data_IF_062595985395
#
_entry.id   IF_062595985395
#
_cell.length_a   1.000
_cell.length_b   1.000
_cell.length_c   1.000
_cell.angle_alpha   90.00
_cell.angle_beta   90.00
_cell.angle_gamma   90.00
#
_symmetry.space_group_name_H-M   'P 1'
#
loop_
_entity.id
_entity.type
_entity.pdbx_description
1 polymer ?
#
# COMPACT_ATOMS: atom_id res chain seq x y z
N UNK A 1 0.68 48.38 42.93
CA UNK A 1 2.23 49.11 42.21
C UNK A 1 2.81 47.36 41.99
N UNK A 2 3.30 47.49 41.05
CA UNK A 2 3.57 48.08 39.94
C UNK A 2 3.54 47.14 38.73
N UNK A 3 3.35 47.43 37.73
CA UNK A 3 2.95 46.04 35.89
C UNK A 3 4.44 46.51 35.39
N UNK A 4 5.31 46.01 34.81
CA UNK A 4 6.04 45.72 34.12
C UNK A 4 5.92 45.32 32.54
N UNK A 5 5.59 46.50 32.04
CA UNK A 5 5.45 46.17 30.59
C UNK A 5 6.93 45.85 29.76
N UNK A 6 6.73 44.55 29.22
CA UNK A 6 7.80 44.38 28.12
C UNK A 6 7.42 44.75 26.54
N UNK A 7 7.37 46.03 26.26
CA UNK A 7 7.45 46.27 24.60
C UNK A 7 9.02 45.47 24.24
N UNK A 8 8.65 44.26 23.48
CA UNK A 8 9.81 44.20 22.58
C UNK A 8 9.14 44.06 21.04
N UNK A 9 9.89 45.13 20.42
CA UNK A 9 9.94 45.84 19.09
C UNK A 9 9.65 44.50 17.89
N UNK A 10 9.22 44.54 17.19
CA UNK A 10 9.62 43.65 15.74
C UNK A 10 11.04 44.27 15.45
N UNK A 11 11.19 43.22 14.31
CA UNK A 11 12.68 43.05 13.42
C UNK A 11 11.59 42.43 12.54
N UNK A 12 11.41 43.42 10.99
CA UNK A 12 11.44 42.39 10.10
C UNK A 12 12.65 42.58 9.40
N UNK A 13 13.08 40.90 9.29
CA UNK A 13 14.26 40.99 8.49
C UNK A 13 13.51 39.87 7.21
N UNK A 14 13.23 40.79 6.27
CA UNK A 14 13.33 40.37 5.03
C UNK A 14 14.35 40.72 3.74
N UNK A 15 15.36 39.66 3.77
CA UNK A 15 16.19 39.44 2.58
C UNK A 15 16.59 37.63 2.83
N UNK A 16 17.02 36.94 1.98
CA UNK A 16 17.42 37.16 0.52
C UNK A 16 16.90 35.69 -0.24
N UNK A 17 16.47 35.75 -1.44
CA UNK A 17 16.42 34.45 -2.34
C UNK A 17 17.54 33.30 -2.39
N UNK A 18 17.20 31.86 -2.39
CA UNK A 18 17.72 30.81 -3.04
C UNK A 18 17.11 30.36 -3.93
N UNK A 19 16.96 31.25 -5.37
CA UNK A 19 16.19 30.29 -6.33
C UNK A 19 17.46 29.59 -6.71
N UNK A 20 17.79 28.03 -5.72
CA UNK A 20 18.32 26.93 -6.63
C UNK A 20 17.08 26.14 -7.57
N UNK A 21 17.24 26.25 -8.98
CA UNK A 21 16.28 25.84 -9.80
C UNK A 21 16.88 24.98 -9.26
N UNK A 22 16.10 23.13 -8.37
CA UNK A 22 16.04 21.96 -9.13
C UNK A 22 15.69 21.45 -10.26
N UNK A 23 16.82 21.36 -11.18
CA UNK A 23 16.44 20.50 -12.23
C UNK A 23 15.84 18.84 -12.17
N UNK A 24 14.73 18.65 -12.90
CA UNK A 24 14.68 16.90 -13.15
C UNK A 24 16.04 16.60 -13.81
N UNK A 25 16.73 16.13 -13.16
CA UNK A 25 17.80 15.25 -14.13
C UNK A 25 16.79 13.91 -14.47
N UNK A 26 16.55 14.40 -15.64
CA UNK A 26 15.96 13.14 -17.01
C UNK A 26 17.58 12.63 -17.75
N UNK A 27 17.60 11.42 -17.01
CA UNK A 27 18.75 10.87 -17.67
C UNK A 27 18.66 9.99 -18.91
N UNK A 28 19.12 10.08 -20.22
CA UNK A 28 18.80 9.63 -20.98
C UNK A 28 18.79 8.02 -21.04
N UNK A 29 17.90 7.42 -21.79
CA UNK A 29 17.75 6.06 -22.07
C UNK A 29 19.11 5.48 -22.86
N UNK A 30 19.95 5.05 -21.96
CA UNK A 30 21.51 4.30 -22.69
C UNK A 30 21.38 2.97 -22.59
N UNK A 31 20.05 2.01 -23.04
CA UNK A 31 20.30 0.56 -23.22
C UNK A 31 21.73 -0.05 -23.29
N UNK A 32 22.64 -0.85 -22.48
CA UNK A 32 23.40 -1.64 -23.12
C UNK A 32 23.00 -2.80 -21.56
N UNK A 33 22.84 -3.79 -21.95
CA UNK A 33 23.88 -4.92 -21.88
C UNK A 33 24.96 -4.87 -21.38
N UNK A 34 24.82 -5.38 -20.17
CA UNK A 34 25.79 -6.42 -18.92
C UNK A 34 25.39 -6.36 -17.33
N UNK A 35 24.81 -7.75 -18.07
CA UNK A 35 23.82 -8.48 -16.37
C UNK A 35 23.06 -9.39 -16.75
N UNK A 36 24.11 -9.93 -16.82
CA UNK A 36 23.79 -11.37 -16.87
C UNK A 36 23.90 -11.97 -15.50
N UNK A 37 22.86 -11.73 -14.71
CA UNK A 37 22.42 -11.93 -13.46
C UNK A 37 22.75 -13.79 -13.26
N UNK A 38 24.14 -13.79 -13.23
CA UNK A 38 23.79 -15.39 -12.85
C UNK A 38 23.05 -16.04 -11.80
N UNK A 39 21.64 -16.10 -12.05
CA UNK A 39 21.10 -16.89 -10.86
C UNK A 39 21.67 -18.16 -10.56
N UNK A 40 22.37 -18.19 -9.27
CA UNK A 40 22.83 -19.41 -8.57
C UNK A 40 21.65 -20.54 -8.58
N UNK A 41 20.89 -20.24 -8.98
CA UNK A 41 19.48 -21.54 -9.14
C UNK A 41 19.30 -22.24 -10.57
N UNK A 42 20.29 -21.40 -11.89
CA UNK A 42 20.30 -22.11 -13.05
C UNK A 42 20.61 -23.58 -12.81
N UNK A 43 21.63 -23.44 -11.88
CA UNK A 43 22.24 -24.32 -11.91
C UNK A 43 21.80 -25.98 -11.60
N UNK A 44 20.61 -25.89 -11.00
CA UNK A 44 20.15 -27.01 -10.55
C UNK A 44 19.08 -27.61 -11.22
N UNK A 45 18.06 -26.29 -12.49
CA UNK A 45 17.58 -26.49 -12.96
C UNK A 45 16.96 -26.92 -14.38
N UNK A 46 18.03 -27.69 -14.87
CA UNK A 46 18.12 -28.38 -16.10
C UNK A 46 17.69 -29.97 -15.80
N UNK A 47 16.38 -30.75 -15.10
CA UNK A 47 15.89 -31.40 -15.83
C UNK A 47 15.47 -31.66 -16.81
N UNK A 48 15.68 -32.58 -17.80
CA UNK A 48 16.11 -32.66 -19.45
C UNK A 48 15.21 -33.83 -19.56
N UNK A 49 14.04 -33.21 -19.60
CA UNK A 49 12.57 -34.83 -19.68
C UNK A 49 13.33 -35.35 -21.31
N UNK A 50 14.12 -36.22 -21.80
CA UNK A 50 14.31 -37.04 -22.91
C UNK A 50 14.45 -38.40 -22.51
N UNK A 51 12.64 -38.91 -23.13
CA UNK A 51 13.02 -40.45 -22.98
C UNK A 51 13.85 -41.23 -23.96
N UNK A 52 15.31 -41.32 -23.78
CA UNK A 52 16.03 -41.61 -24.87
C UNK A 52 16.16 -43.23 -24.33
N UNK A 53 14.90 -43.95 -24.52
CA UNK A 53 14.66 -45.38 -25.13
C UNK A 53 13.89 -45.37 -26.34
N UNK A 54 14.58 -46.19 -27.20
CA UNK A 54 14.44 -46.76 -28.44
C UNK A 54 15.01 -45.90 -29.71
N UNK A 55 16.62 -46.17 -30.21
CA UNK A 55 16.63 -45.82 -31.70
C UNK A 55 17.78 -46.75 -31.90
N UNK A 56 17.31 -48.31 -31.69
CA UNK A 56 17.87 -49.31 -32.61
C UNK A 56 19.99 -49.63 -32.60
N UNK A 57 20.58 -50.61 -33.58
CA UNK A 57 21.22 -51.43 -32.56
C UNK A 57 22.46 -51.32 -33.27
N UNK A 58 23.67 -52.29 -32.16
CA UNK A 58 24.09 -52.67 -32.86
C UNK A 58 25.45 -53.70 -32.14
N UNK A 59 25.36 -54.95 -32.22
CA UNK A 59 26.20 -56.42 -31.86
C UNK A 59 27.62 -56.23 -31.82
N UNK A 60 28.68 -56.03 -30.59
CA UNK A 60 29.56 -56.86 -30.60
C UNK A 60 30.32 -55.94 -29.84
N UNK A 61 30.37 -55.80 -28.45
CA UNK A 61 30.95 -55.41 -27.70
C UNK A 61 30.71 -56.93 -25.80
N UNK A 62 30.03 -57.68 -26.43
CA UNK A 62 29.64 -58.66 -25.25
C UNK A 62 30.63 -59.88 -24.40
N UNK A 63 31.98 -59.58 -25.15
CA UNK A 63 32.75 -60.29 -24.36
C UNK A 63 34.00 -59.62 -23.95
N UNK A 64 34.19 -58.60 -23.74
CA UNK A 64 35.18 -57.79 -23.30
C UNK A 64 35.03 -56.94 -22.11
N UNK A 65 33.34 -56.65 -21.87
CA UNK A 65 32.72 -55.90 -20.99
C UNK A 65 31.81 -56.62 -19.19
N UNK A 66 32.42 -58.01 -19.80
CA UNK A 66 32.09 -59.03 -18.69
C UNK A 66 33.20 -58.80 -17.47
N UNK A 67 34.25 -58.63 -17.93
CA UNK A 67 35.44 -58.47 -16.76
C UNK A 67 36.14 -57.23 -16.38
N UNK A 68 34.98 -56.45 -16.34
CA UNK A 68 35.29 -55.13 -16.15
C UNK A 68 34.29 -54.64 -14.96
N UNK A 69 35.22 -54.42 -13.42
CA UNK A 69 34.56 -54.12 -12.55
C UNK A 69 33.80 -52.54 -13.30
N UNK A 70 32.64 -52.41 -13.09
CA UNK A 70 31.90 -51.12 -13.56
C UNK A 70 31.51 -51.06 -11.97
N UNK A 71 32.29 -49.46 -11.58
CA UNK A 71 32.05 -48.62 -10.84
C UNK A 71 29.87 -48.94 -9.99
N UNK A 72 29.80 -49.24 -8.90
CA UNK A 72 28.52 -49.12 -8.57
C UNK A 72 27.87 -47.84 -8.29
N UNK A 73 26.88 -47.29 -8.87
CA UNK A 73 26.17 -45.95 -8.79
C UNK A 73 25.53 -46.26 -7.11
N UNK A 74 26.50 -45.42 -6.37
CA UNK A 74 26.32 -45.46 -4.41
C UNK A 74 25.23 -44.62 -4.45
N UNK A 75 24.32 -45.36 -3.92
CA UNK A 75 22.84 -44.48 -3.68
C UNK A 75 23.17 -43.17 -2.87
N UNK A 76 22.65 -41.70 -3.03
CA UNK A 76 22.86 -40.98 -2.75
C UNK A 76 21.98 -41.33 -0.92
N UNK A 77 22.03 -40.89 -0.16
CA UNK A 77 21.30 -41.26 1.36
C UNK A 77 20.24 -39.78 1.20
N UNK A 78 21.01 -38.31 0.94
CA UNK A 78 19.92 -37.33 0.66
C UNK A 78 18.70 -37.58 -0.17
N UNK A 79 19.08 -37.94 -1.29
CA UNK A 79 18.41 -38.09 -2.43
C UNK A 79 17.49 -39.68 -2.37
N UNK A 80 18.15 -40.45 -1.17
CA UNK A 80 17.25 -41.21 -1.43
C UNK A 80 15.90 -41.06 0.00
N UNK A 81 16.51 -40.08 1.04
CA UNK A 81 15.35 -40.10 1.90
C UNK A 81 14.72 -38.79 1.51
N UNK A 82 13.21 -39.35 1.46
CA UNK A 82 12.15 -38.56 0.71
C UNK A 82 11.83 -37.74 1.36
N UNK A 83 11.79 -37.63 3.37
CA UNK A 83 11.77 -36.73 4.24
C UNK A 83 12.70 -35.81 3.88
N UNK A 84 13.78 -36.00 3.86
CA UNK A 84 14.78 -34.97 3.86
C UNK A 84 14.65 -34.23 2.37
N UNK A 85 14.16 -34.88 1.16
CA UNK A 85 13.51 -33.97 0.57
C UNK A 85 12.22 -32.77 0.21
N UNK A 86 11.20 -33.46 1.15
CA UNK A 86 10.47 -32.41 1.70
C UNK A 86 10.50 -31.57 2.18
N UNK A 87 11.40 -31.76 3.45
CA UNK A 87 12.08 -30.89 4.68
C UNK A 87 12.80 -29.45 3.15
N UNK A 88 13.11 -30.01 2.37
CA UNK A 88 13.84 -29.28 1.61
C UNK A 88 13.03 -28.47 0.69
N UNK A 89 12.00 -28.94 0.37
CA UNK A 89 11.16 -28.47 -0.86
C UNK A 89 10.19 -27.03 0.22
N UNK A 90 9.85 -27.80 1.46
CA UNK A 90 8.85 -26.87 2.29
C UNK A 90 9.89 -25.87 3.16
N UNK A 91 10.91 -26.10 3.47
CA UNK A 91 12.00 -24.84 3.69
C UNK A 91 12.02 -23.83 2.52
N UNK A 92 12.28 -23.97 1.35
CA UNK A 92 12.35 -23.32 -0.18
C UNK A 92 10.96 -22.53 0.02
N UNK A 93 9.66 -23.41 0.12
CA UNK A 93 8.81 -22.57 -0.11
C UNK A 93 8.16 -21.57 1.33
N UNK A 94 8.52 -21.99 2.44
CA UNK A 94 7.73 -21.53 3.33
C UNK A 94 9.15 -20.04 3.66
N UNK A 95 10.53 -19.86 2.81
CA UNK A 95 11.31 -19.14 2.29
C UNK A 95 10.27 -18.30 1.80
N UNK A 96 10.10 -18.58 0.38
CA UNK A 96 10.37 -18.00 -1.04
C UNK A 96 8.24 -17.29 -0.78
N UNK A 97 7.60 -17.97 0.05
CA UNK A 97 5.91 -17.37 0.31
C UNK A 97 6.30 -16.44 1.36
N UNK A 98 7.59 -15.98 2.29
CA UNK A 98 7.39 -15.24 3.30
C UNK A 98 7.27 -16.46 4.27
N UNK A 99 7.70 -16.09 5.82
CA UNK A 99 7.31 -16.85 7.25
C UNK A 99 5.95 -16.32 6.97
N UNK A 100 5.12 -17.45 7.65
CA UNK A 100 3.79 -17.22 8.42
C UNK A 100 4.15 -17.32 10.11
N UNK A 101 4.82 -16.87 10.16
CA UNK A 101 5.15 -15.88 11.43
C UNK A 101 5.19 -14.32 11.33
N UNK A 102 3.90 -14.09 11.66
CA UNK A 102 3.61 -12.55 11.34
C UNK A 102 4.08 -11.48 12.24
N UNK A 103 5.56 -11.63 12.33
CA UNK A 103 6.10 -10.39 12.92
C UNK A 103 6.94 -10.20 11.95
N UNK A 104 7.04 -8.88 11.29
CA UNK A 104 7.56 -7.92 9.91
C UNK A 104 9.02 -8.22 11.55
N UNK A 105 10.64 -8.06 10.54
CA UNK A 105 11.59 -8.28 11.11
C UNK A 105 11.46 -6.86 11.95
N UNK A 106 12.24 -6.67 13.22
CA UNK A 106 11.82 -5.44 14.41
C UNK A 106 12.52 -4.11 13.61
N UNK A 107 13.18 -3.99 12.95
CA UNK A 107 13.43 -3.16 11.83
C UNK A 107 12.50 -2.49 11.16
N UNK A 108 11.48 -3.41 10.42
CA UNK A 108 10.58 -3.27 9.50
C UNK A 108 9.59 -2.46 10.29
N UNK A 109 9.30 -3.08 11.27
CA UNK A 109 8.35 -2.53 12.35
C UNK A 109 8.37 -1.08 12.74
N UNK A 110 9.48 -1.09 13.02
CA UNK A 110 10.43 0.10 13.44
C UNK A 110 10.16 1.41 12.15
N UNK A 111 10.59 1.04 11.41
CA UNK A 111 10.42 1.89 10.40
C UNK A 111 8.90 2.33 9.85
N UNK A 112 8.32 1.61 9.75
CA UNK A 112 6.84 1.70 9.03
C UNK A 112 6.15 2.13 10.76
N UNK A 113 6.79 2.16 11.75
CA UNK A 113 5.75 2.67 12.78
C UNK A 113 6.79 4.14 12.28
N UNK A 114 7.98 4.64 12.20
CA UNK A 114 8.59 5.72 12.72
C UNK A 114 7.71 6.47 11.30
N UNK A 115 7.65 6.06 9.93
CA UNK A 115 6.97 6.43 8.68
C UNK A 115 5.65 6.94 9.12
N UNK A 116 4.62 6.08 10.06
CA UNK A 116 3.82 6.54 10.57
C UNK A 116 3.88 7.66 11.25
N UNK A 117 4.42 8.01 12.85
CA UNK A 117 4.76 8.46 13.21
C UNK A 117 5.10 10.42 12.17
N UNK A 118 5.94 9.95 11.53
CA UNK A 118 6.30 11.23 10.94
C UNK A 118 5.25 11.75 9.58
N UNK A 119 4.03 10.92 9.48
CA UNK A 119 3.05 11.47 8.61
C UNK A 119 2.15 12.02 9.78
N UNK A 120 1.95 11.75 10.44
CA UNK A 120 1.19 12.04 11.84
C UNK A 120 1.40 13.64 12.03
N UNK A 121 2.78 13.75 12.39
CA UNK A 121 3.80 15.16 12.99
C UNK A 121 3.48 15.60 11.46
N UNK A 122 3.36 15.40 10.31
CA UNK A 122 3.43 16.71 8.81
C UNK A 122 2.02 16.87 8.96
N UNK A 123 0.91 15.51 8.98
CA UNK A 123 -0.68 16.27 9.10
C UNK A 123 -0.98 17.37 10.14
N UNK A 124 -0.97 17.29 11.11
CA UNK A 124 -0.59 18.03 12.49
C UNK A 124 0.51 19.52 12.21
N UNK A 125 1.20 19.27 11.82
CA UNK A 125 1.76 20.38 11.53
C UNK A 125 1.02 21.29 10.47
N UNK A 126 0.20 20.83 9.29
CA UNK A 126 -0.23 21.14 7.99
C UNK A 126 -1.19 21.83 9.27
N UNK A 127 -2.09 21.06 9.73
CA UNK A 127 -3.29 21.81 10.30
C UNK A 127 -3.13 22.89 11.37
N UNK A 128 -2.14 22.76 11.72
CA UNK A 128 -1.50 24.12 12.86
C UNK A 128 -1.32 25.23 11.80
N UNK A 129 -0.34 24.98 10.49
CA UNK A 129 -0.23 26.24 9.53
C UNK A 129 -1.69 25.99 8.71
N UNK A 130 -2.51 25.90 8.84
CA UNK A 130 -4.22 26.27 8.44
C UNK A 130 -4.14 27.23 9.05
N UNK A 131 -4.22 28.72 8.36
CA UNK A 131 -4.80 29.93 8.70
C UNK A 131 -6.21 29.97 9.38
N UNK A 132 -6.40 30.41 10.53
CA UNK A 132 -7.38 30.88 11.31
C UNK A 132 -9.27 30.46 10.28
N UNK A 133 -8.94 31.11 9.33
CA UNK A 133 -10.09 31.15 8.14
C UNK A 133 -10.19 30.19 7.17
N UNK A 134 -9.35 29.11 7.37
CA UNK A 134 -9.28 28.01 6.56
C UNK A 134 -9.91 27.34 7.34
N UNK A 135 -9.41 27.39 8.75
CA UNK A 135 -10.54 26.19 9.87
C UNK A 135 -11.88 26.84 10.22
N UNK A 136 -12.00 28.19 10.13
CA UNK A 136 -13.36 28.15 10.19
C UNK A 136 -14.29 28.02 9.11
N UNK A 137 -13.99 27.84 7.88
CA UNK A 137 -14.58 27.92 6.51
C UNK A 137 -14.67 26.30 6.25
N UNK A 138 -13.87 25.15 6.60
CA UNK A 138 -13.96 23.64 6.97
C UNK A 138 -15.14 23.50 7.95
N UNK A 139 -15.28 24.24 9.06
CA UNK A 139 -16.03 23.86 9.93
C UNK A 139 -17.44 24.36 9.51
N UNK A 140 -17.61 25.14 8.96
CA UNK A 140 -18.83 26.24 8.49
C UNK A 140 -19.24 24.89 6.95
N UNK A 141 -18.22 24.96 6.26
CA UNK A 141 -18.67 23.47 5.32
C UNK A 141 -19.09 22.31 6.18
N UNK A 142 -18.66 21.80 7.48
CA UNK A 142 -18.93 20.77 7.95
C UNK A 142 -20.79 20.98 8.30
N UNK A 143 -20.63 22.00 8.81
CA UNK A 143 -22.36 22.09 9.37
C UNK A 143 -23.22 22.01 8.32
N UNK A 144 -22.81 22.75 7.41
CA UNK A 144 -23.63 22.77 5.86
C UNK A 144 -23.81 21.26 5.81
N UNK A 145 -22.97 20.35 5.22
CA UNK A 145 -22.91 18.77 5.19
C UNK A 145 -23.78 18.47 5.96
N UNK A 146 -23.75 18.90 7.31
CA UNK A 146 -24.96 18.17 8.63
C UNK A 146 -26.19 18.59 7.92
N UNK A 147 -26.44 19.92 7.96
CA UNK A 147 -27.65 20.19 7.74
C UNK A 147 -28.10 19.59 6.21
N UNK A 148 -27.21 19.94 5.16
CA UNK A 148 -28.20 19.02 3.79
C UNK A 148 -28.42 17.83 4.10
N UNK A 149 -27.59 16.78 4.83
CA UNK A 149 -28.22 15.62 5.35
C UNK A 149 -29.29 15.26 5.87
N UNK A 150 -29.87 16.32 7.33
CA UNK A 150 -30.87 15.90 7.99
C UNK A 150 -31.89 16.72 6.91
N UNK A 151 -31.98 17.69 6.06
CA UNK A 151 -32.70 17.87 5.30
C UNK A 151 -33.31 16.94 4.29
N UNK A 152 -32.63 16.32 3.89
CA UNK A 152 -33.03 14.96 3.15
C UNK A 152 -33.18 13.79 4.10
N UNK A 153 -32.90 14.02 4.64
CA UNK A 153 -33.42 12.63 5.46
C UNK A 153 -34.76 13.44 5.90
N UNK A 154 -34.86 14.20 5.93
CA UNK A 154 -36.19 14.86 6.73
C UNK A 154 -37.28 14.82 5.48
N UNK A 155 -36.71 15.25 4.19
CA UNK A 155 -37.55 15.05 2.84
C UNK A 155 -37.87 13.40 2.33
N UNK A 156 -37.13 12.61 2.60
CA UNK A 156 -37.33 11.14 2.77
C UNK A 156 -38.08 11.08 3.29
N UNK A 157 -38.65 11.22 4.85
CA UNK A 157 -38.67 10.55 6.24
C UNK A 157 -40.79 11.34 5.41
N UNK A 158 -40.39 12.63 4.69
CA UNK A 158 -41.86 13.14 4.56
C UNK A 158 -42.58 12.69 3.16
N UNK A 159 -41.72 12.50 1.84
CA UNK A 159 -41.92 11.40 1.12
C UNK A 159 -42.89 10.09 1.64
N UNK A 160 -42.11 9.50 2.38
CA UNK A 160 -42.53 8.36 2.82
C UNK A 160 -44.02 7.87 4.04
N UNK A 161 -44.47 9.41 4.61
CA UNK A 161 -45.31 9.58 4.86
C UNK A 161 -46.57 9.18 4.19
N UNK A 162 -47.53 8.71 4.99
CA UNK A 162 -49.11 9.32 4.54
C UNK A 162 -49.21 10.58 3.65
N UNK A 163 -50.70 9.95 2.78
CA UNK A 163 -50.93 11.46 1.89
C UNK A 163 -51.59 12.19 3.07
N UNK A 164 -52.05 12.31 3.95
CA UNK A 164 -52.79 12.76 4.77
C UNK A 164 -51.52 14.20 5.64
N UNK A 165 -50.87 13.28 5.70
CA UNK A 165 -49.96 14.47 7.10
C UNK A 165 -49.26 14.77 5.90
N UNK A 166 -48.89 14.78 4.48
CA UNK A 166 -47.93 15.25 3.69
C UNK A 166 -48.92 16.81 3.29
N UNK A 167 -50.49 16.52 3.16
CA UNK A 167 -51.16 17.96 2.75
C UNK A 167 -51.33 18.51 3.74
N UNK A 168 -52.05 17.86 5.32
CA UNK A 168 -51.60 18.98 6.57
C UNK A 168 -50.18 19.57 6.64
N UNK A 169 -49.19 19.12 6.45
CA UNK A 169 -47.99 19.96 6.46
C UNK A 169 -47.62 21.26 5.34
N UNK A 170 -48.36 20.92 4.04
CA UNK A 170 -48.35 21.72 2.96
C UNK A 170 -49.39 22.99 3.26
N UNK A 171 -50.71 22.74 3.95
CA UNK A 171 -51.53 23.55 4.31
C UNK A 171 -50.74 24.36 5.06
N UNK A 172 -50.28 23.81 6.14
CA UNK A 172 -49.39 25.02 7.33
C UNK A 172 -48.60 25.61 6.61
N UNK A 173 -47.58 24.99 5.79
CA UNK A 173 -46.79 25.75 5.37
C UNK A 173 -47.04 26.94 4.53
N UNK A 174 -48.02 27.11 3.39
CA UNK A 174 -48.93 27.83 2.89
C UNK A 174 -49.65 29.25 3.75
N UNK A 175 -50.33 28.55 4.94
CA UNK A 175 -50.74 29.01 5.92
C UNK A 175 -49.63 29.94 6.58
N UNK A 176 -48.68 29.68 6.80
CA UNK A 176 -47.65 30.77 7.63
C UNK A 176 -47.11 31.66 6.54
N UNK A 177 -46.52 31.44 5.17
CA UNK A 177 -46.62 31.96 4.52
C UNK A 177 -47.49 33.48 3.73
N UNK A 178 -48.89 32.75 3.92
CA UNK A 178 -49.77 34.19 3.73
C UNK A 178 -50.32 35.00 4.80
N UNK A 179 -50.00 34.20 5.78
CA UNK A 179 -50.33 35.27 7.08
C UNK A 179 -48.58 36.69 7.27
N UNK A 180 -47.86 35.71 6.55
CA UNK A 180 -46.45 36.94 6.59
C UNK A 180 -46.61 38.10 5.56
N UNK A 181 -47.16 37.71 4.67
CA UNK A 181 -47.49 38.52 3.57
C UNK A 181 -48.80 39.56 4.08
N UNK A 182 -49.18 39.34 4.78
CA UNK A 182 -50.41 40.08 5.15
C UNK A 182 -50.21 41.46 6.55
N UNK A 183 -48.86 41.25 7.22
CA UNK A 183 -48.31 41.81 8.01
C UNK A 183 -47.34 42.98 7.59
N UNK A 184 -47.12 42.60 6.94
CA UNK A 184 -45.87 43.96 5.49
C UNK A 184 -46.86 45.05 4.80
#
# INVERSE_FOLDING_TARGET
MTRIHFLSQADHNHQSHNSASAQPLIGPDLVSDLGSVIDPEQRWGREEDLDQSKLLPEQTDSLYNEELIRPKKLHNPIKASKSHRELQRELIITHKRGAVVEEKPELQRVLQQRNRSQALKRDRKQDEEKSPLEQELLKRQMRLEKFERETEEQRERSKCAPEFIRVKDSLKRTAIASAVEKEL
#
